data_IF_128459880757
#
_entry.id   IF_128459880757
#
_cell.length_a   1.000
_cell.length_b   1.000
_cell.length_c   1.000
_cell.angle_alpha   90.00
_cell.angle_beta   90.00
_cell.angle_gamma   90.00
#
_symmetry.space_group_name_H-M   'P 1'
#
loop_
_entity.id
_entity.type
_entity.pdbx_description
1 polymer ?
#
# COMPACT_ATOMS: atom_id res chain seq x y z
N UNK A 1 33.81 -21.94 -41.33
CA UNK A 1 32.22 -22.33 -42.07
C UNK A 1 31.72 -22.70 -40.45
N UNK A 2 30.88 -21.25 -40.71
CA UNK A 2 29.59 -21.55 -39.25
C UNK A 2 29.23 -22.63 -37.84
N UNK A 3 29.45 -21.93 -37.19
CA UNK A 3 28.06 -21.52 -36.08
C UNK A 3 27.24 -22.92 -35.91
N UNK A 4 27.78 -23.35 -34.27
CA UNK A 4 26.36 -23.05 -33.74
C UNK A 4 25.88 -24.35 -33.16
N UNK A 5 24.90 -24.27 -32.13
CA UNK A 5 24.79 -23.81 -30.74
C UNK A 5 24.70 -24.42 -29.49
N UNK A 6 24.90 -23.93 -28.73
CA UNK A 6 24.34 -24.35 -27.44
C UNK A 6 23.13 -24.57 -27.28
N UNK A 7 22.15 -25.19 -26.62
CA UNK A 7 21.27 -25.34 -26.15
C UNK A 7 20.79 -24.57 -24.60
N UNK A 8 20.86 -23.65 -24.49
CA UNK A 8 20.40 -23.05 -23.33
C UNK A 8 18.90 -22.53 -23.23
N UNK A 9 17.97 -23.29 -22.52
CA UNK A 9 16.80 -23.29 -22.05
C UNK A 9 16.68 -22.10 -21.34
N UNK A 10 16.19 -21.36 -22.05
CA UNK A 10 15.45 -19.69 -21.38
C UNK A 10 13.97 -19.99 -20.49
N UNK A 11 13.99 -19.99 -19.38
CA UNK A 11 13.02 -20.07 -17.97
C UNK A 11 13.26 -18.98 -17.36
N UNK A 12 13.24 -17.56 -17.68
CA UNK A 12 13.19 -16.87 -17.22
C UNK A 12 11.74 -16.02 -17.34
N UNK A 13 10.66 -16.56 -16.17
CA UNK A 13 9.66 -15.47 -16.34
C UNK A 13 9.77 -14.56 -15.81
N UNK A 14 9.19 -13.30 -16.32
CA UNK A 14 8.84 -11.98 -15.84
C UNK A 14 8.99 -11.71 -14.45
N UNK A 15 10.60 -10.78 -14.61
CA UNK A 15 11.13 -9.92 -13.73
C UNK A 15 10.38 -8.50 -14.36
N UNK A 16 9.88 -7.81 -13.83
CA UNK A 16 9.65 -6.46 -14.64
C UNK A 16 11.16 -5.93 -13.90
N UNK A 17 12.04 -5.13 -14.84
CA UNK A 17 13.09 -4.42 -14.07
C UNK A 17 13.39 -3.59 -13.31
N UNK A 18 11.78 -3.02 -13.17
CA UNK A 18 11.92 -1.46 -12.33
C UNK A 18 11.54 -2.11 -10.73
N UNK A 19 11.68 -3.08 -9.97
CA UNK A 19 11.13 -3.28 -8.95
C UNK A 19 11.96 -3.20 -8.19
N UNK A 20 13.44 -3.26 -7.77
CA UNK A 20 14.29 -3.10 -7.00
C UNK A 20 14.85 -2.01 -6.12
N UNK A 21 14.52 -0.83 -6.55
CA UNK A 21 14.48 0.54 -6.11
C UNK A 21 13.75 1.07 -5.30
N UNK A 22 13.37 0.47 -4.04
CA UNK A 22 12.47 0.95 -3.26
C UNK A 22 11.01 0.92 -3.31
N UNK A 23 10.52 -0.61 -2.87
CA UNK A 23 9.19 -0.89 -3.01
C UNK A 23 8.42 0.03 -1.47
N UNK A 24 8.86 0.73 -1.15
CA UNK A 24 8.71 1.55 0.20
C UNK A 24 8.12 2.58 0.25
N UNK A 25 8.78 3.66 -0.95
CA UNK A 25 8.76 4.68 -1.25
C UNK A 25 7.27 5.35 -1.63
N UNK A 26 7.14 6.45 -1.25
CA UNK A 26 5.59 7.06 -1.53
C UNK A 26 5.80 6.80 -3.01
N UNK A 27 6.91 7.41 -4.01
CA UNK A 27 6.49 7.45 -5.34
C UNK A 27 6.50 5.33 -6.45
N UNK A 28 6.82 4.86 -5.39
CA UNK A 28 6.47 3.33 -5.51
C UNK A 28 5.17 3.33 -5.78
N UNK A 29 4.27 3.30 -4.92
CA UNK A 29 3.12 3.15 -4.32
C UNK A 29 2.63 4.09 -5.38
N UNK A 30 2.53 5.37 -5.67
CA UNK A 30 2.05 6.39 -6.17
C UNK A 30 2.24 5.52 -7.91
N UNK A 31 3.46 4.72 -7.96
CA UNK A 31 3.23 4.12 -9.17
C UNK A 31 2.29 3.26 -9.48
N UNK A 32 2.27 2.30 -8.75
CA UNK A 32 1.06 1.00 -8.34
C UNK A 32 -0.25 1.72 -8.56
N UNK A 33 -0.57 2.25 -8.07
CA UNK A 33 -1.94 3.07 -8.38
C UNK A 33 -2.32 3.59 -9.43
N UNK A 34 -1.65 4.45 -9.97
CA UNK A 34 -1.46 4.83 -11.43
C UNK A 34 -1.31 4.18 -12.49
N UNK A 35 -0.89 3.02 -12.46
CA UNK A 35 -0.83 2.10 -13.26
C UNK A 35 -1.85 0.92 -12.65
N UNK A 36 -2.45 0.92 -12.29
CA UNK A 36 -3.38 0.05 -11.48
C UNK A 36 -2.85 -1.41 -11.59
N UNK A 37 -1.91 -1.31 -11.08
CA UNK A 37 -0.84 -2.83 -10.30
C UNK A 37 -2.01 -3.32 -9.35
N UNK A 38 -1.96 -4.35 -8.98
CA UNK A 38 -2.49 -4.90 -8.22
C UNK A 38 -1.83 -6.28 -7.46
N UNK A 39 -2.12 -6.16 -6.34
CA UNK A 39 -1.13 -7.49 -5.54
C UNK A 39 -1.94 -8.56 -5.80
N UNK A 40 -1.49 -9.17 -6.23
CA UNK A 40 -1.36 -11.08 -6.58
C UNK A 40 -1.92 -11.58 -5.29
N UNK A 41 -2.95 -12.26 -4.70
CA UNK A 41 -3.14 -13.15 -4.15
C UNK A 41 -2.30 -13.73 -3.47
N UNK A 42 -1.62 -13.86 -2.21
CA UNK A 42 -0.44 -13.95 -1.72
C UNK A 42 -0.70 -16.11 -1.92
N UNK A 43 0.18 -16.69 -2.75
CA UNK A 43 -0.63 -18.57 -2.88
C UNK A 43 0.77 -18.67 -2.38
N UNK A 44 0.17 -19.10 -0.73
CA UNK A 44 1.16 -19.87 0.01
C UNK A 44 1.74 -18.64 1.21
N UNK A 45 1.42 -19.59 2.33
CA UNK A 45 1.37 -18.58 4.05
C UNK A 45 1.29 -18.60 4.61
N UNK A 46 0.86 -17.98 6.19
CA UNK A 46 -0.19 -18.45 7.04
C UNK A 46 -1.23 -17.01 6.53
N UNK A 47 -2.04 -17.06 5.99
CA UNK A 47 -3.07 -16.50 5.90
C UNK A 47 -4.32 -16.29 7.13
N UNK A 48 -4.05 -15.20 7.91
CA UNK A 48 -5.17 -14.91 8.63
C UNK A 48 -6.84 -14.49 7.99
N UNK A 49 -7.76 -15.85 9.01
CA UNK A 49 -9.30 -15.41 9.03
C UNK A 49 -9.22 -14.21 9.70
N UNK A 50 -9.27 -13.17 8.66
CA UNK A 50 -9.62 -11.78 9.11
C UNK A 50 -11.27 -11.44 9.49
N UNK A 51 -11.99 -11.01 10.25
CA UNK A 51 -13.65 -10.21 10.22
C UNK A 51 -13.30 -9.35 11.31
N UNK A 52 -14.53 -8.58 11.00
CA UNK A 52 -14.70 -7.23 11.88
C UNK A 52 -14.50 -7.59 13.49
N UNK A 53 -15.17 -8.66 13.87
CA UNK A 53 -14.91 -9.07 15.60
C UNK A 53 -13.44 -9.67 15.77
N UNK A 54 -12.93 -9.77 14.42
CA UNK A 54 -11.05 -10.17 15.11
C UNK A 54 -10.49 -8.61 15.50
N UNK A 55 -10.68 -7.96 14.58
CA UNK A 55 -10.45 -6.83 14.78
C UNK A 55 -10.50 -5.69 16.23
N UNK A 56 -11.98 -6.10 16.66
CA UNK A 56 -12.63 -5.70 18.02
C UNK A 56 -11.69 -6.30 19.03
N UNK A 57 -10.98 -7.61 19.30
CA UNK A 57 -10.85 -8.40 20.31
C UNK A 57 -8.96 -8.42 20.16
N UNK A 58 -8.67 -7.99 18.90
CA UNK A 58 -7.23 -7.51 19.03
C UNK A 58 -6.87 -6.19 18.40
N UNK A 59 -6.81 -5.34 19.16
CA UNK A 59 -6.20 -3.68 19.02
C UNK A 59 -5.05 -3.87 18.47
N UNK A 60 -3.83 -4.70 18.94
CA UNK A 60 -2.53 -4.72 18.29
C UNK A 60 -2.67 -5.08 16.79
N UNK A 61 -3.52 -5.79 16.24
CA UNK A 61 -3.81 -6.19 15.01
C UNK A 61 -4.22 -4.46 13.96
N UNK A 62 -5.08 -3.66 15.00
CA UNK A 62 -5.32 -2.58 14.23
C UNK A 62 -4.50 -1.45 14.20
N UNK A 63 -3.48 -1.21 15.62
CA UNK A 63 -2.35 -0.70 15.29
C UNK A 63 -1.40 -0.85 14.12
N UNK A 64 -1.40 -2.47 13.76
CA UNK A 64 -0.44 -2.80 12.23
C UNK A 64 -0.75 -1.96 11.38
N UNK A 65 -2.31 -1.71 11.11
CA UNK A 65 -2.41 -0.65 10.38
C UNK A 65 -2.09 0.48 9.67
N UNK A 66 -1.57 1.35 10.89
CA UNK A 66 -1.61 2.41 10.68
C UNK A 66 -0.11 2.99 9.94
N UNK A 67 0.35 2.49 10.00
CA UNK A 67 2.09 2.78 9.53
C UNK A 67 1.49 2.77 7.59
N UNK A 68 0.60 1.47 7.61
CA UNK A 68 0.54 0.87 6.21
C UNK A 68 -0.59 2.01 5.30
N UNK A 69 -1.83 2.40 6.29
CA UNK A 69 -2.58 3.35 6.13
C UNK A 69 -2.14 4.66 5.97
N UNK A 70 -1.35 5.12 6.44
CA UNK A 70 -0.22 6.61 6.75
C UNK A 70 0.51 6.97 5.34
N UNK A 71 1.04 5.94 4.61
CA UNK A 71 2.01 5.71 3.54
C UNK A 71 0.55 5.61 2.09
N UNK A 72 0.05 4.88 2.38
CA UNK A 72 -1.19 4.70 1.29
C UNK A 72 -1.95 6.06 1.16
N UNK A 73 -2.62 6.65 1.85
CA UNK A 73 -3.30 7.39 2.07
C UNK A 73 -2.82 9.23 1.70
N UNK A 74 -1.50 9.04 2.49
CA UNK A 74 -0.61 10.25 1.54
C UNK A 74 -0.51 10.19 0.02
N UNK A 75 -0.31 9.06 -0.64
CA UNK A 75 -0.47 9.06 -1.47
C UNK A 75 -1.32 9.51 -2.40
N UNK A 76 -2.89 8.75 -2.28
CA UNK A 76 -3.73 9.24 -2.36
C UNK A 76 -4.82 10.65 -1.91
N UNK A 77 -3.94 10.90 -1.77
CA UNK A 77 -4.30 12.55 -0.95
C UNK A 77 -3.69 13.33 -1.06
N UNK A 78 -2.73 13.42 -1.73
CA UNK A 78 -1.46 14.79 -2.37
C UNK A 78 -0.98 14.65 -0.76
N UNK A 79 -0.52 14.45 0.43
CA UNK A 79 -0.39 14.74 1.40
C UNK A 79 -0.96 15.87 1.88
N UNK A 80 -1.93 16.02 2.17
CA UNK A 80 -3.00 16.52 2.76
C UNK A 80 -3.81 15.97 4.64
N UNK A 81 -2.23 16.24 5.02
CA UNK A 81 -1.92 15.55 6.53
C UNK A 81 -3.54 15.30 7.42
N UNK A 82 -4.43 16.51 7.27
CA UNK A 82 -5.71 16.06 8.23
C UNK A 82 -6.13 15.68 7.93
N UNK A 83 -6.57 15.49 6.49
CA UNK A 83 -7.45 14.27 5.79
C UNK A 83 -7.10 12.85 5.96
N UNK A 84 -5.90 12.66 5.66
CA UNK A 84 -5.32 11.45 5.96
C UNK A 84 -5.25 11.13 7.23
N UNK A 85 -5.06 12.01 8.65
CA UNK A 85 -5.05 11.43 9.98
C UNK A 85 -6.62 11.29 10.21
N UNK A 86 -7.51 12.10 9.39
CA UNK A 86 -9.07 11.51 9.71
C UNK A 86 -9.52 10.02 9.25
N UNK A 87 -8.57 10.14 7.93
CA UNK A 87 -9.32 8.65 7.20
C UNK A 87 -8.29 7.10 7.79
N UNK A 88 -7.29 7.91 8.58
CA UNK A 88 -6.77 6.62 9.30
C UNK A 88 -7.57 6.26 10.59
N UNK A 89 -8.58 7.08 11.35
CA UNK A 89 -9.09 7.15 12.13
C UNK A 89 -10.61 6.52 12.15
N UNK A 90 -10.79 7.05 10.85
CA UNK A 90 -12.10 6.44 10.03
C UNK A 90 -12.24 4.82 9.57
N UNK A 91 -10.87 4.44 9.19
CA UNK A 91 -11.10 3.07 8.92
C UNK A 91 -10.44 2.40 9.86
N UNK A 92 -9.88 2.74 10.64
CA UNK A 92 -9.12 1.65 11.87
C UNK A 92 -10.99 1.39 12.85
N UNK A 93 -11.74 2.45 12.97
CA UNK A 93 -13.34 2.38 13.18
C UNK A 93 -14.15 1.36 12.70
N UNK A 94 -13.97 1.53 10.84
CA UNK A 94 -14.65 1.06 10.26
C UNK A 94 -14.14 -0.53 10.31
N UNK A 95 -13.19 -0.96 10.37
CA UNK A 95 -12.67 -2.15 10.48
C UNK A 95 -13.20 -3.48 11.34
N UNK A 96 -13.31 -2.68 12.63
CA UNK A 96 -13.70 -3.24 13.48
C UNK A 96 -15.71 -3.45 13.51
N UNK A 97 -16.26 -2.70 12.40
CA UNK A 97 -17.82 -2.61 12.37
C UNK A 97 -18.15 -3.41 11.38
N UNK A 98 -17.27 -3.74 10.29
CA UNK A 98 -17.79 -3.86 8.89
C UNK A 98 -16.60 -5.12 8.35
N UNK A 99 -17.04 -6.13 7.77
CA UNK A 99 -16.24 -7.06 6.67
C UNK A 99 -15.43 -6.08 5.35
N UNK A 100 -14.07 -5.89 5.44
CA UNK A 100 -13.42 -5.36 4.38
C UNK A 100 -14.09 -5.44 3.03
N UNK A 101 -14.56 -6.51 3.26
CA UNK A 101 -15.17 -6.67 1.42
C UNK A 101 -16.94 -6.33 1.60
N UNK A 102 -17.28 -5.72 2.48
CA UNK A 102 -18.96 -5.57 2.75
C UNK A 102 -19.00 -3.94 1.05
N UNK A 103 -20.03 -3.96 0.98
CA UNK A 103 -21.04 -2.86 0.48
C UNK A 103 -20.85 -1.70 0.93
N UNK A 104 -20.99 -1.98 2.65
CA UNK A 104 -21.43 -0.23 3.67
C UNK A 104 -20.03 -0.19 4.31
N UNK A 105 -18.56 -0.73 3.68
CA UNK A 105 -17.46 -0.50 4.16
C UNK A 105 -16.85 0.23 2.77
N UNK A 106 -17.16 -0.67 1.64
CA UNK A 106 -16.73 0.73 0.36
C UNK A 106 -17.32 1.66 0.30
N UNK A 107 -18.93 1.76 0.58
CA UNK A 107 -19.30 2.83 0.47
C UNK A 107 -18.75 4.15 1.43
N UNK A 108 -18.24 3.95 2.62
CA UNK A 108 -17.83 5.25 3.52
C UNK A 108 -16.53 5.16 3.20
N UNK A 109 -15.85 4.31 2.52
CA UNK A 109 -14.32 4.98 2.07
C UNK A 109 -14.79 5.60 0.49
N UNK A 110 -15.59 5.01 -0.32
CA UNK A 110 -15.78 5.96 -1.49
C UNK A 110 -16.21 7.32 -1.40
N UNK A 111 -16.46 7.90 -0.60
CA UNK A 111 -16.68 9.51 -0.48
C UNK A 111 -15.50 10.22 -0.14
N UNK A 112 -14.32 9.83 0.23
CA UNK A 112 -12.94 10.35 0.26
C UNK A 112 -11.83 10.09 -1.03
N UNK A 113 -11.76 8.20 -1.49
CA UNK A 113 -10.83 7.86 -2.25
C UNK A 113 -11.37 7.94 -4.01
N UNK A 114 -12.90 7.69 -3.57
CA UNK A 114 -13.50 7.71 -5.66
C UNK A 114 -12.83 7.08 -6.39
N UNK A 115 -12.03 6.96 -7.18
CA UNK A 115 -11.64 6.16 -8.15
C UNK A 115 -10.90 5.09 -7.81
N UNK A 116 -9.75 5.35 -6.76
CA UNK A 116 -8.99 4.41 -6.06
C UNK A 116 -9.43 3.51 -5.24
N UNK A 117 -10.98 3.71 -4.89
CA UNK A 117 -11.67 3.08 -3.71
C UNK A 117 -11.59 1.27 -3.81
N UNK A 118 -11.21 1.15 -5.22
CA UNK A 118 -11.58 -0.73 -5.24
C UNK A 118 -10.29 -0.95 -5.30
N UNK A 119 -9.63 -0.38 -5.75
CA UNK A 119 -8.21 -0.60 -5.95
C UNK A 119 -7.24 -0.72 -4.48
N UNK A 120 -7.66 0.82 -3.58
CA UNK A 120 -7.26 0.55 -2.20
C UNK A 120 -7.86 -0.48 -1.12
N UNK A 121 -9.15 -1.06 -1.32
CA UNK A 121 -9.87 -1.81 -0.80
C UNK A 121 -8.99 -3.24 -1.09
N UNK A 122 -8.96 -3.65 -2.40
CA UNK A 122 -8.15 -4.90 -2.95
C UNK A 122 -6.78 -4.70 -2.18
N UNK A 123 -5.60 -3.61 -2.08
CA UNK A 123 -4.59 -3.51 -1.41
C UNK A 123 -4.88 -4.03 0.14
N UNK A 124 -5.39 -3.27 0.50
CA UNK A 124 -5.91 -3.25 1.99
C UNK A 124 -6.15 -4.84 2.92
N UNK A 125 -7.25 -5.32 2.12
CA UNK A 125 -7.58 -6.98 2.21
C UNK A 125 -6.41 -7.63 2.04
N UNK A 126 -5.57 -7.62 1.20
CA UNK A 126 -4.36 -8.29 1.19
C UNK A 126 -3.55 -8.23 1.95
N UNK A 127 -3.33 -6.66 2.82
CA UNK A 127 -2.09 -6.70 4.04
C UNK A 127 -2.98 -6.86 4.90
N UNK A 128 -4.31 -7.09 5.26
CA UNK A 128 -5.11 -7.17 6.23
C UNK A 128 -4.71 -8.70 6.69
N UNK A 129 -5.30 -9.08 6.06
CA UNK A 129 -4.70 -11.03 6.13
C UNK A 129 -2.80 -11.55 5.89
N UNK A 130 -1.96 -10.58 5.49
CA UNK A 130 -0.99 -10.99 5.52
C UNK A 130 -0.93 -10.92 7.36
N UNK A 131 0.14 -11.94 7.58
CA UNK A 131 1.07 -12.05 9.32
C UNK A 131 2.04 -10.92 9.45
N UNK A 132 2.66 -9.99 8.02
CA UNK A 132 3.57 -9.21 8.29
C UNK A 132 3.45 -7.84 8.63
N UNK A 133 4.24 -6.94 9.10
CA UNK A 133 4.40 -6.25 9.03
C UNK A 133 4.16 -5.08 8.17
N UNK A 134 4.31 -3.84 7.65
CA UNK A 134 4.19 -3.20 6.35
C UNK A 134 5.76 -3.25 5.49
N UNK A 135 6.82 -3.40 6.44
CA UNK A 135 8.33 -3.31 5.32
C UNK A 135 8.37 -4.83 5.21
N UNK A 136 8.00 -5.97 5.65
CA UNK A 136 7.82 -7.46 5.49
C UNK A 136 6.98 -7.26 4.03
N UNK A 137 5.67 -7.38 4.42
CA UNK A 137 4.36 -7.05 3.42
C UNK A 137 5.23 -6.58 2.04
N UNK A 138 5.90 -5.49 2.37
CA UNK A 138 6.18 -4.71 0.81
C UNK A 138 7.36 -6.06 -0.03
N UNK A 139 8.35 -6.78 0.93
CA UNK A 139 9.61 -7.71 0.43
C UNK A 139 8.65 -9.16 -0.12
N UNK A 140 7.38 -9.07 0.42
CA UNK A 140 6.60 -10.43 -0.28
C UNK A 140 5.64 -10.44 -1.33
N UNK A 141 5.38 -8.81 -1.52
CA UNK A 141 4.27 -9.08 -2.32
C UNK A 141 4.94 -8.69 -3.81
N UNK A 142 3.67 -9.54 -4.59
CA UNK A 142 3.73 -9.28 -6.08
C UNK A 142 2.63 -8.78 -6.16
N UNK A 143 2.90 -7.75 -7.43
CA UNK A 143 2.15 -7.24 -8.19
C UNK A 143 1.89 -7.17 -10.11
N UNK A 144 0.83 -7.76 -10.40
CA UNK A 144 0.37 -7.88 -11.92
C UNK A 144 -0.37 -6.55 -11.99
N UNK A 145 -0.61 -6.56 -13.23
CA UNK A 145 -1.53 -5.13 -13.89
C UNK A 145 -3.00 -5.68 -14.22
N UNK A 146 -3.64 -5.46 -14.22
CA UNK A 146 -5.53 -5.58 -14.03
C UNK A 146 -5.82 -6.63 -15.43
N UNK A 147 -4.68 -6.25 -16.74
CA UNK A 147 -4.67 -7.33 -17.83
C UNK A 147 -3.96 -8.02 -17.89
N UNK A 148 -3.20 -9.03 -17.03
CA UNK A 148 -2.89 -10.05 -16.86
C UNK A 148 -3.43 -11.37 -17.80
N UNK A 149 -3.77 -11.32 -18.64
CA UNK A 149 -4.01 -12.46 -20.40
C UNK A 149 -3.70 -11.57 -20.97
N UNK A 150 -2.71 -11.95 -21.96
CA UNK A 150 -1.62 -11.97 -23.38
C UNK A 150 -2.84 -10.54 -24.73
N UNK A 151 -3.85 -10.45 -24.22
CA UNK A 151 -4.91 -9.40 -25.18
C UNK A 151 -4.61 -8.27 -24.93
N UNK A 152 -4.46 -7.52 -23.79
CA UNK A 152 -4.29 -5.94 -23.78
C UNK A 152 -3.11 -5.38 -23.98
N UNK A 153 -1.69 -5.96 -24.07
CA UNK A 153 -0.76 -6.02 -24.00
C UNK A 153 -0.79 -5.20 -25.50
N UNK A 154 -1.38 -6.03 -26.59
CA UNK A 154 -1.91 -5.75 -28.32
C UNK A 154 -2.33 -4.21 -28.41
N UNK A 155 -3.73 -3.99 -27.18
CA UNK A 155 -4.10 -2.77 -27.38
C UNK A 155 -3.70 -2.02 -26.63
N UNK A 156 -2.85 -1.92 -25.94
CA UNK A 156 -1.87 -0.65 -25.66
C UNK A 156 -0.50 -0.23 -26.23
N UNK A 157 -0.30 -1.28 -26.64
CA UNK A 157 1.04 -0.82 -28.18
C UNK A 157 0.16 0.02 -29.30
N UNK A 158 -0.87 -0.62 -29.78
CA UNK A 158 -1.99 0.34 -30.74
C UNK A 158 -1.67 1.64 -30.62
N UNK A 159 -2.05 1.92 -28.97
CA UNK A 159 -2.20 3.21 -28.77
C UNK A 159 -1.50 4.01 -28.55
N UNK A 160 -0.15 3.82 -28.04
CA UNK A 160 1.36 4.23 -27.62
C UNK A 160 2.09 4.27 -29.59
N UNK A 161 1.29 5.06 -30.44
CA UNK A 161 2.09 5.91 -31.28
C UNK A 161 2.83 7.17 -30.88
N UNK A 162 3.61 7.58 -30.55
CA UNK A 162 4.22 8.62 -30.15
C UNK A 162 4.41 9.33 -31.64
N UNK A 163 4.01 10.22 -32.75
CA UNK A 163 4.87 10.62 -33.51
C UNK A 163 5.05 12.04 -32.96
N UNK A 164 6.22 12.77 -32.00
CA UNK A 164 6.36 13.79 -31.68
C UNK A 164 7.84 13.72 -30.88
N UNK A 165 8.08 14.01 -32.08
CA UNK A 165 9.96 14.43 -32.21
C UNK A 165 10.83 15.07 -30.80
N UNK A 166 11.53 14.43 -30.11
CA UNK A 166 12.52 14.65 -29.22
C UNK A 166 13.50 15.41 -29.79
N UNK A 167 13.48 17.27 -29.10
CA UNK A 167 14.80 17.87 -29.54
C UNK A 167 14.93 17.89 -27.75
N UNK A 168 16.37 17.99 -27.22
CA UNK A 168 16.96 17.79 -25.98
C UNK A 168 17.25 18.68 -25.34
N UNK A 169 18.23 18.84 -24.64
CA UNK A 169 17.82 18.49 -22.95
C UNK A 169 18.33 19.58 -22.22
N UNK A 170 17.59 19.69 -21.01
CA UNK A 170 17.93 20.78 -19.92
C UNK A 170 18.26 20.36 -18.51
N UNK A 171 19.28 20.47 -18.24
CA UNK A 171 20.06 20.21 -16.46
C UNK A 171 19.39 21.42 -15.74
N UNK A 172 18.88 20.97 -14.74
CA UNK A 172 18.95 21.69 -13.70
C UNK A 172 18.57 21.24 -12.38
N UNK A 173 19.13 20.53 -11.04
CA UNK A 173 19.20 20.39 -10.00
C UNK A 173 18.66 19.60 -8.81
N UNK A 174 19.16 18.85 -8.18
CA UNK A 174 18.54 18.18 -6.96
C UNK A 174 18.49 19.25 -5.55
N UNK A 175 17.58 19.23 -4.89
CA UNK A 175 17.48 19.94 -3.66
C UNK A 175 17.58 18.75 -2.57
N UNK A 176 18.63 18.98 -1.50
CA UNK A 176 19.36 18.77 -0.26
C UNK A 176 18.15 18.11 0.83
N UNK A 177 18.88 17.14 1.51
CA UNK A 177 18.09 16.47 2.09
C UNK A 177 18.47 16.96 3.90
N UNK A 178 17.06 17.62 4.01
CA UNK A 178 16.59 18.08 5.87
C UNK A 178 15.64 18.27 5.84
N UNK A 179 14.91 16.92 6.92
CA UNK A 179 13.63 16.49 7.06
C UNK A 179 13.56 14.93 7.74
N UNK A 180 14.91 14.88 8.55
CA UNK A 180 14.76 13.58 9.19
C UNK A 180 14.49 14.27 10.83
N UNK A 181 13.72 15.03 11.45
CA UNK A 181 13.63 15.28 12.56
C UNK A 181 12.40 15.43 13.21
N UNK A 182 10.99 14.77 12.22
CA UNK A 182 9.61 14.61 13.00
C UNK A 182 9.45 13.52 13.43
N UNK A 183 9.47 12.05 12.95
CA UNK A 183 8.91 10.86 12.76
C UNK A 183 9.20 10.34 14.21
N UNK A 184 10.61 10.89 14.78
CA UNK A 184 10.76 10.39 16.43
C UNK A 184 9.56 10.73 17.64
N UNK A 185 8.77 12.03 17.16
CA UNK A 185 8.47 12.55 18.64
C UNK A 185 7.18 11.63 18.44
N UNK A 186 6.18 11.11 17.45
CA UNK A 186 4.98 10.64 17.36
C UNK A 186 4.80 9.10 17.82
N UNK A 187 5.69 8.55 17.89
CA UNK A 187 5.28 7.06 18.85
C UNK A 187 4.91 7.09 20.22
N UNK A 188 5.29 8.37 20.78
CA UNK A 188 5.91 8.78 22.16
C UNK A 188 4.46 8.99 22.71
N UNK A 189 3.55 9.50 21.70
CA UNK A 189 2.27 10.55 22.62
C UNK A 189 0.91 8.69 22.34
N UNK A 190 1.75 7.63 21.56
CA UNK A 190 0.59 6.65 21.60
C UNK A 190 0.55 6.01 22.67
N UNK A 191 1.71 5.89 23.59
CA UNK A 191 1.95 4.87 24.94
C UNK A 191 1.17 5.77 26.01
N UNK A 192 0.99 6.51 26.18
CA UNK A 192 0.76 7.32 27.57
C UNK A 192 -0.92 7.73 28.12
N UNK A 193 -1.41 7.44 27.00
CA UNK A 193 -3.42 6.76 27.61
C UNK A 193 -3.52 5.77 27.94
N UNK A 194 -2.99 5.30 28.74
CA UNK A 194 -3.18 4.16 29.99
C UNK A 194 -2.65 4.57 31.37
N UNK A 195 -3.03 5.68 32.02
CA UNK A 195 -2.38 5.47 33.65
C UNK A 195 -3.02 6.77 34.16
N UNK A 196 -4.54 6.59 34.97
CA UNK A 196 -4.61 7.87 35.68
C UNK A 196 -6.14 6.95 36.47
N UNK A 197 -5.93 6.12 36.75
CA UNK A 197 -7.45 5.60 37.61
C UNK A 197 -7.25 4.70 38.93
N UNK A 198 -6.57 4.85 39.63
CA UNK A 198 -6.44 4.08 41.06
C UNK A 198 -5.30 5.17 42.20
N UNK A 199 -5.39 5.85 43.27
CA UNK A 199 -6.49 5.12 44.16
C UNK A 199 -6.47 6.43 45.25
N UNK A 200 -7.38 5.83 46.61
CA UNK A 200 -7.48 6.68 47.63
C UNK A 200 -7.84 8.49 48.02
N UNK A 201 -9.16 8.13 48.61
CA UNK A 201 -9.59 9.30 49.87
C UNK A 201 -11.04 8.45 49.86
N UNK A 202 -11.41 8.48 51.13
CA UNK A 202 -10.84 8.56 52.80
C UNK A 202 -11.61 7.89 53.61
N UNK A 203 -10.75 7.36 54.82
CA UNK A 203 -11.27 6.76 56.07
C UNK A 203 -11.26 7.53 57.12
N UNK A 204 -12.04 7.72 57.64
CA UNK A 204 -12.65 8.27 58.97
C UNK A 204 -14.08 8.14 59.48
#
# INVERSE_FOLDING_TARGET
MRRSGMQFRWFHHRRCPYVLYSQSTSDFRRMIYNRQLRVSPMTGGRIRAISSYFFKENPACVHRLVPWLNRELNVLLDGHASRVQFLIRLICRLVQRYEITSSMFRKRIFSYLQIYTDHFIHEFYNFTRSPYDMQDYDRVAHYDGIGGSETDLRFAADRASPDVTILGPVHSQLPDLTELGIIIYFVHLLVNCSGLGSSDVMNT
#
